data_IF_069985630924
#
_entry.id   IF_069985630924
#
_cell.length_a   1.000
_cell.length_b   1.000
_cell.length_c   1.000
_cell.angle_alpha   90.00
_cell.angle_beta   90.00
_cell.angle_gamma   90.00
#
_symmetry.space_group_name_H-M   'P 1'
#
loop_
_entity.id
_entity.type
_entity.pdbx_description
1 polymer ?
#
# COMPACT_ATOMS: atom_id res chain seq x y z
N UNK A 1 10.71 -3.46 23.04
CA UNK A 1 10.67 -3.96 21.58
C UNK A 1 9.63 -3.38 20.15
N UNK A 2 8.64 -4.00 21.15
CA UNK A 2 6.92 -4.10 20.36
C UNK A 2 6.76 -2.07 19.34
N UNK A 3 6.96 -1.71 20.45
CA UNK A 3 6.76 0.07 20.33
C UNK A 3 7.66 0.49 18.94
N UNK A 4 9.39 0.07 18.54
CA UNK A 4 9.64 0.35 17.81
C UNK A 4 9.14 0.04 16.17
N UNK A 5 8.63 -1.46 16.17
CA UNK A 5 8.20 -1.92 14.69
C UNK A 5 7.11 -1.11 14.66
N UNK A 6 5.95 -1.01 15.88
CA UNK A 6 4.79 -0.22 15.51
C UNK A 6 4.88 1.02 14.79
N UNK A 7 6.06 1.93 15.03
CA UNK A 7 6.44 3.50 14.92
C UNK A 7 6.99 3.07 13.70
N UNK A 8 8.13 2.04 13.27
CA UNK A 8 8.73 1.98 12.08
C UNK A 8 7.44 1.46 11.05
N UNK A 9 6.32 0.30 11.16
CA UNK A 9 5.32 0.21 10.54
C UNK A 9 4.36 1.71 9.95
N UNK A 10 4.14 2.52 10.83
CA UNK A 10 3.72 3.94 10.49
C UNK A 10 4.43 4.79 10.04
N UNK A 11 6.03 4.87 9.83
CA UNK A 11 6.46 5.51 9.13
C UNK A 11 6.69 5.29 7.92
N UNK A 12 6.89 3.49 7.53
CA UNK A 12 6.69 2.77 5.65
C UNK A 12 4.92 3.01 5.51
N UNK A 13 4.74 3.45 6.23
CA UNK A 13 2.86 3.45 5.90
C UNK A 13 2.83 4.84 5.16
N UNK A 14 3.12 6.39 6.48
CA UNK A 14 3.16 7.13 6.06
C UNK A 14 4.14 7.31 4.61
N UNK A 15 5.22 6.71 4.25
CA UNK A 15 5.88 6.69 3.05
C UNK A 15 5.29 5.99 1.56
N UNK A 16 4.58 5.43 1.77
CA UNK A 16 4.10 4.28 1.01
C UNK A 16 2.39 5.51 0.41
N UNK A 17 2.08 5.96 1.74
CA UNK A 17 0.74 7.29 1.01
C UNK A 17 1.30 8.39 0.44
N UNK A 18 2.63 8.64 0.89
CA UNK A 18 3.35 9.63 -0.05
C UNK A 18 3.50 9.55 -1.56
N UNK A 19 3.89 8.28 -1.68
CA UNK A 19 4.43 8.16 -2.89
C UNK A 19 2.99 7.62 -3.63
N UNK A 20 2.42 7.15 -2.95
CA UNK A 20 0.46 7.04 -3.38
C UNK A 20 -0.14 7.68 -4.23
N UNK A 21 0.14 8.64 -3.42
CA UNK A 21 -0.79 10.54 -3.69
C UNK A 21 0.11 10.71 -4.76
N UNK A 22 1.61 10.66 -5.16
CA UNK A 22 2.69 11.32 -5.75
C UNK A 22 2.24 10.33 -7.28
N UNK A 23 1.43 9.59 -7.72
CA UNK A 23 1.60 8.80 -8.87
C UNK A 23 0.10 8.75 -8.94
N UNK A 24 -1.17 9.17 -8.29
CA UNK A 24 -2.05 9.43 -8.16
C UNK A 24 -3.32 8.31 -7.46
N UNK A 25 -2.28 7.54 -6.97
CA UNK A 25 -3.11 6.09 -6.51
C UNK A 25 -3.67 6.73 -5.16
N UNK A 26 -4.76 6.08 -4.37
CA UNK A 26 -5.38 6.12 -3.11
C UNK A 26 -4.71 5.80 -2.23
N UNK A 27 -3.84 7.15 -1.33
CA UNK A 27 -3.14 7.00 -0.11
C UNK A 27 -3.84 6.60 0.87
N UNK A 28 -4.72 6.23 0.81
CA UNK A 28 -5.54 5.35 2.28
C UNK A 28 -5.09 3.92 2.26
N UNK A 29 -5.69 3.71 1.03
CA UNK A 29 -5.57 2.07 0.31
C UNK A 29 -3.74 1.63 1.08
N UNK A 30 -3.11 2.74 0.40
CA UNK A 30 -1.44 2.38 0.44
C UNK A 30 -1.09 2.61 1.89
N UNK A 31 -1.60 3.36 2.52
CA UNK A 31 -1.12 3.57 3.69
C UNK A 31 -1.61 1.73 4.65
N UNK A 32 -2.48 1.52 4.47
CA UNK A 32 -2.87 0.77 5.61
C UNK A 32 -2.61 -0.67 4.61
N UNK A 33 -2.36 -1.11 3.34
CA UNK A 33 -1.55 -2.25 2.77
C UNK A 33 -0.25 -1.72 2.32
N UNK A 34 -0.05 -1.06 2.44
CA UNK A 34 1.71 -0.74 2.39
C UNK A 34 2.43 -0.68 3.97
N UNK A 35 2.16 -0.82 4.80
CA UNK A 35 2.83 -1.36 5.98
C UNK A 35 3.30 -2.01 5.95
N UNK A 36 5.33 -1.75 5.51
CA UNK A 36 6.54 -2.26 5.03
C UNK A 36 6.95 -2.35 3.78
N UNK A 37 8.10 -2.76 3.66
CA UNK A 37 8.76 -2.92 2.81
C UNK A 37 8.46 -2.79 1.49
N UNK A 38 7.85 -3.94 1.39
CA UNK A 38 6.66 -4.85 0.10
C UNK A 38 6.29 -4.02 -0.37
N UNK A 39 5.19 -3.15 0.09
CA UNK A 39 4.38 -2.32 0.32
C UNK A 39 4.83 -1.00 -0.72
N UNK A 40 6.27 -0.33 -0.14
CA UNK A 40 6.75 0.72 -0.61
C UNK A 40 7.00 0.05 -1.97
N UNK A 41 8.15 -1.14 -2.65
CA UNK A 41 8.57 -1.39 -3.81
C UNK A 41 7.35 -1.76 -4.77
N UNK A 42 5.80 -2.43 -4.18
CA UNK A 42 5.28 -2.81 -5.38
C UNK A 42 4.78 -1.14 -6.07
N UNK A 43 4.45 -0.64 -4.81
CA UNK A 43 4.09 1.00 -5.27
C UNK A 43 5.09 1.67 -6.04
N UNK A 44 6.20 1.29 -5.72
CA UNK A 44 7.15 1.80 -6.87
C UNK A 44 7.45 1.47 -8.48
N UNK A 45 7.26 -0.15 -8.48
CA UNK A 45 7.05 -0.41 -9.51
C UNK A 45 5.66 0.18 -10.35
N UNK A 46 4.23 0.07 -9.53
CA UNK A 46 3.35 0.45 -10.47
C UNK A 46 3.61 2.11 -11.07
N UNK A 47 2.75 1.80 -12.52
CA UNK A 47 2.71 3.09 -13.47
C UNK A 47 2.41 4.98 -12.72
N UNK A 48 2.78 5.57 -13.03
CA UNK A 48 2.39 7.19 -12.83
C UNK A 48 1.58 7.45 -13.24
N UNK A 49 0.01 7.50 -13.07
CA UNK A 49 -1.32 7.60 -13.22
C UNK A 49 -1.28 9.36 -13.58
N UNK A 50 -0.77 9.84 -12.75
CA UNK A 50 -0.80 11.31 -13.16
C UNK A 50 -0.11 11.96 -14.42
N UNK A 51 0.51 10.70 -15.19
CA UNK A 51 1.08 11.76 -16.19
C UNK A 51 0.49 10.51 -17.31
N UNK A 52 -0.50 9.59 -17.00
CA UNK A 52 -1.29 9.24 -18.26
C UNK A 52 -2.59 10.50 -18.99
N UNK A 53 -3.17 10.09 -20.13
CA UNK A 53 -4.12 10.69 -20.25
C UNK A 53 -5.59 10.31 -19.65
N UNK A 54 -6.25 11.18 -19.47
CA UNK A 54 -7.37 10.75 -18.64
C UNK A 54 -8.26 9.58 -18.97
N UNK A 55 -8.28 9.22 -20.57
CA UNK A 55 -8.92 7.70 -20.72
C UNK A 55 -8.27 6.83 -20.16
N UNK A 56 -7.09 6.61 -20.04
CA UNK A 56 -6.00 5.67 -19.55
C UNK A 56 -6.07 5.59 -17.87
N UNK A 57 -6.27 6.92 -17.74
CA UNK A 57 -5.91 6.97 -16.17
C UNK A 57 -7.00 6.37 -15.00
N UNK A 58 -8.02 6.54 -15.32
CA UNK A 58 -8.78 5.74 -14.59
C UNK A 58 -8.43 3.85 -14.25
N UNK A 59 -8.70 3.60 -15.35
CA UNK A 59 -8.22 1.94 -15.08
C UNK A 59 -6.82 1.30 -14.37
N UNK A 60 -5.69 2.41 -14.89
CA UNK A 60 -4.83 2.12 -13.77
C UNK A 60 -4.67 2.43 -12.36
N UNK A 61 -5.49 3.66 -12.14
CA UNK A 61 -5.61 3.71 -10.71
C UNK A 61 -6.88 2.84 -10.36
N UNK A 62 -7.77 2.33 -10.82
CA UNK A 62 -8.33 1.45 -10.18
C UNK A 62 -7.41 -0.22 -9.95
N UNK A 63 -6.72 -0.63 -10.65
CA UNK A 63 -5.47 -1.49 -10.53
C UNK A 63 -4.57 -1.60 -9.09
N UNK A 64 -4.02 0.10 -9.57
CA UNK A 64 -3.02 0.03 -8.27
C UNK A 64 -4.17 0.30 -6.80
N UNK A 65 -5.00 0.61 -7.14
CA UNK A 65 -6.01 0.76 -5.57
C UNK A 65 -6.83 -0.68 -5.30
N UNK A 66 -6.50 -2.09 -6.37
CA UNK A 66 -7.12 -3.23 -6.35
C UNK A 66 -6.49 -3.72 -5.33
N UNK A 67 -4.63 -3.46 -6.00
CA UNK A 67 -3.34 -4.02 -5.42
C UNK A 67 -3.03 -3.51 -4.00
N UNK A 68 -3.59 -2.88 -3.69
CA UNK A 68 -3.18 -2.05 -2.54
C UNK A 68 -4.16 -2.65 -1.57
N UNK A 69 -5.49 -2.78 -2.28
CA UNK A 69 -6.30 -3.50 -0.94
C UNK A 69 -6.23 -5.00 -1.27
N UNK A 70 -5.59 -5.79 -1.85
CA UNK A 70 -5.51 -7.09 -1.85
C UNK A 70 -3.99 -6.85 -0.73
N UNK A 71 -3.25 -6.44 -0.57
CA UNK A 71 -2.15 -6.10 -0.08
C UNK A 71 -2.75 -5.80 1.76
N UNK A 72 -4.00 -5.66 1.75
CA UNK A 72 -4.54 -5.22 3.10
C UNK A 72 -5.16 -6.49 3.56
N UNK A 73 -5.29 -7.06 2.36
CA UNK A 73 -6.19 -8.65 2.80
C UNK A 73 -4.96 -9.86 3.32
N UNK A 74 -3.86 -9.26 2.14
CA UNK A 74 -2.96 -10.62 2.99
C UNK A 74 -2.16 -10.33 4.21
N UNK A 75 -1.79 -8.99 4.62
CA UNK A 75 -1.50 -8.41 5.88
C UNK A 75 -2.81 -8.78 7.39
N UNK A 76 -4.18 -8.77 7.12
CA UNK A 76 -4.98 -8.92 7.73
C UNK A 76 -4.69 -10.60 8.04
N UNK A 77 -4.78 -11.64 7.17
CA UNK A 77 -4.56 -13.08 6.72
C UNK A 77 -3.13 -13.31 7.66
N UNK A 78 -2.48 -12.60 7.06
CA UNK A 78 -0.92 -12.79 8.36
C UNK A 78 -1.97 -12.52 9.65
N UNK A 79 -1.97 -11.30 10.31
CA UNK A 79 -1.94 -11.34 11.54
C UNK A 79 -3.01 -12.32 12.08
N UNK A 80 -4.25 -12.41 11.34
CA UNK A 80 -5.12 -13.78 12.25
C UNK A 80 -4.18 -15.15 12.02
N UNK A 81 -3.65 -15.45 11.34
CA UNK A 81 -2.79 -16.61 10.90
C UNK A 81 -1.62 -16.68 12.22
N UNK A 82 -1.23 -15.49 12.08
CA UNK A 82 -0.38 -15.43 13.39
C UNK A 82 -0.76 -15.66 14.99
N UNK A 83 -1.65 -14.88 14.75
CA UNK A 83 -2.80 -15.24 16.25
C UNK A 83 -3.09 -16.29 16.54
N UNK A 84 -3.65 -17.01 15.36
CA UNK A 84 -4.20 -18.86 15.38
C UNK A 84 -2.76 -19.74 16.03
N UNK A 85 -1.85 -19.05 15.61
CA UNK A 85 -0.73 -20.31 15.79
C UNK A 85 -0.33 -20.11 17.18
N UNK A 86 -1.06 -19.07 17.76
CA UNK A 86 -0.13 -18.79 19.28
C UNK A 86 -1.42 -19.12 20.26
#
# INVERSE_FOLDING_TARGET
MFYVSIIASLFLGALSASVAKKKGYNPVIWFLGGTGILGLIVISVLSDTESLHETAQQPEKRKGNIIGALMILISLLGIVFVFSLQ
#
